data_IF_581625892159
#
_entry.id   IF_581625892159
#
_cell.length_a   1.000
_cell.length_b   1.000
_cell.length_c   1.000
_cell.angle_alpha   90.00
_cell.angle_beta   90.00
_cell.angle_gamma   90.00
#
_symmetry.space_group_name_H-M   'P 1'
#
loop_
_entity.id
_entity.type
_entity.pdbx_description
1 polymer ?
#
# COMPACT_ATOMS: atom_id res chain seq x y z
N UNK A 1 11.39 10.91 28.82
CA UNK A 1 10.69 10.24 27.80
C UNK A 1 11.15 10.14 26.82
N UNK A 2 11.22 8.12 26.50
CA UNK A 2 11.90 7.32 25.68
C UNK A 2 11.32 7.63 24.22
N UNK A 3 11.63 8.50 23.18
CA UNK A 3 11.73 8.25 22.37
C UNK A 3 11.83 7.00 21.39
N UNK A 4 10.86 6.42 21.26
CA UNK A 4 10.63 5.02 20.25
C UNK A 4 11.13 5.28 18.73
N UNK A 5 12.23 5.97 18.93
CA UNK A 5 12.54 6.55 16.88
C UNK A 5 13.26 5.69 16.59
N UNK A 6 12.97 4.37 16.08
CA UNK A 6 13.33 3.58 15.53
C UNK A 6 12.50 2.25 14.50
N UNK A 7 11.41 2.06 14.69
CA UNK A 7 10.32 1.54 14.54
C UNK A 7 9.57 2.04 13.80
N UNK A 8 9.91 1.79 12.16
CA UNK A 8 9.38 2.29 10.91
C UNK A 8 7.86 1.04 10.77
N UNK A 9 6.51 1.31 11.13
CA UNK A 9 5.65 0.57 10.29
C UNK A 9 5.27 1.30 9.22
N UNK A 10 5.15 0.26 8.04
CA UNK A 10 4.99 0.46 6.96
C UNK A 10 3.38 0.19 5.99
N UNK A 11 2.07 1.40 6.23
CA UNK A 11 1.23 0.94 5.75
C UNK A 11 1.16 1.12 4.22
N UNK A 12 0.55 0.08 3.25
CA UNK A 12 0.51 0.27 2.03
C UNK A 12 -0.82 0.52 1.17
N UNK A 13 -1.32 1.87 0.72
CA UNK A 13 -2.62 2.41 0.91
C UNK A 13 -2.82 2.57 -0.90
N UNK A 14 -3.70 2.75 -1.44
CA UNK A 14 -4.29 3.27 -2.07
C UNK A 14 -4.58 4.88 -2.47
N UNK A 15 -3.94 5.95 -2.12
CA UNK A 15 -4.03 7.22 -2.41
C UNK A 15 -4.14 8.12 -3.69
N UNK A 16 -4.88 8.88 -4.40
CA UNK A 16 -4.88 9.28 -5.06
C UNK A 16 -3.73 10.84 -4.72
N UNK A 17 -2.93 11.13 -6.23
CA UNK A 17 -1.99 11.93 -5.66
C UNK A 17 -1.99 13.01 -5.41
N UNK A 18 -3.45 13.45 -5.55
CA UNK A 18 -3.68 15.15 -5.53
C UNK A 18 -4.12 15.03 -3.34
N UNK A 19 -4.18 13.95 -2.96
CA UNK A 19 -4.23 14.07 -1.30
C UNK A 19 -2.66 14.06 -0.69
N UNK A 20 -2.84 14.69 0.60
CA UNK A 20 -1.37 14.77 1.43
C UNK A 20 -1.27 13.10 1.68
N UNK A 21 0.17 13.09 1.85
CA UNK A 21 0.61 11.69 2.47
C UNK A 21 0.44 11.04 3.55
N UNK A 22 -0.35 12.14 4.53
CA UNK A 22 -0.86 11.30 5.92
C UNK A 22 -2.00 11.63 5.63
N UNK A 23 -3.32 11.86 4.75
CA UNK A 23 -4.52 12.36 4.42
C UNK A 23 -5.39 10.78 4.26
N UNK A 24 -6.45 11.31 4.01
CA UNK A 24 -7.53 10.36 3.44
C UNK A 24 -7.07 9.33 2.67
N UNK A 25 -6.69 8.07 2.74
CA UNK A 25 -6.56 7.55 1.55
C UNK A 25 -7.77 6.96 1.49
N UNK A 26 -8.31 6.14 -0.25
CA UNK A 26 -9.37 5.42 -0.51
C UNK A 26 -9.53 4.34 -0.10
N UNK A 27 -8.06 2.75 -0.08
CA UNK A 27 -8.56 1.89 0.57
C UNK A 27 -6.88 1.44 0.95
N UNK A 28 -6.73 0.76 2.26
CA UNK A 28 -5.83 0.03 2.42
C UNK A 28 -5.74 -1.11 1.61
N UNK A 29 -4.75 -1.42 1.00
CA UNK A 29 -3.97 -2.74 0.44
C UNK A 29 -3.27 -3.79 1.02
N UNK A 30 -2.68 -3.24 2.12
CA UNK A 30 -1.66 -3.96 3.21
C UNK A 30 -0.90 -3.23 4.08
N UNK A 31 -0.07 -3.82 4.66
CA UNK A 31 0.91 -3.55 5.61
C UNK A 31 2.18 -4.21 5.72
N UNK A 32 2.84 -3.15 5.80
CA UNK A 32 4.81 -3.76 6.00
C UNK A 32 5.41 -3.43 6.77
N UNK A 33 5.55 -4.08 8.18
CA UNK A 33 6.10 -4.14 9.37
C UNK A 33 7.43 -4.88 9.51
N UNK A 34 9.07 -3.98 8.78
CA UNK A 34 10.40 -4.50 8.95
C UNK A 34 10.87 -5.03 10.21
N UNK A 35 10.26 -4.42 11.15
CA UNK A 35 10.67 -4.73 12.19
C UNK A 35 10.02 -6.11 13.46
N UNK A 36 9.46 -7.09 12.25
CA UNK A 36 9.02 -8.36 12.53
C UNK A 36 9.86 -9.61 12.11
N UNK A 37 9.96 -10.52 13.25
CA UNK A 37 10.95 -11.52 12.71
C UNK A 37 10.39 -12.11 10.95
N UNK A 38 11.01 -12.54 10.02
CA UNK A 38 10.81 -13.20 8.94
C UNK A 38 9.97 -14.22 8.95
N UNK A 39 9.78 -15.08 10.21
CA UNK A 39 8.61 -16.32 10.43
C UNK A 39 6.82 -15.91 10.77
N UNK A 40 6.97 -14.27 11.03
CA UNK A 40 5.88 -14.42 11.11
C UNK A 40 5.00 -13.64 9.95
N UNK A 41 4.08 -14.46 9.70
CA UNK A 41 2.92 -14.14 8.59
C UNK A 41 2.62 -12.17 8.92
N UNK A 42 2.35 -11.85 10.04
CA UNK A 42 2.29 -10.79 9.87
C UNK A 42 3.26 -9.33 9.48
N UNK A 43 4.33 -9.95 9.16
CA UNK A 43 5.91 -8.76 8.65
C UNK A 43 5.09 -8.17 7.00
N UNK A 44 4.22 -8.97 6.41
CA UNK A 44 3.69 -8.42 5.19
C UNK A 44 2.29 -8.93 4.98
N UNK A 45 1.05 -7.87 5.12
CA UNK A 45 0.10 -8.25 4.74
C UNK A 45 -0.40 -7.74 3.37
N UNK A 46 -0.45 -8.26 2.51
CA UNK A 46 -0.83 -7.51 1.13
C UNK A 46 -1.83 -8.56 0.32
N UNK A 47 -3.09 -7.53 0.15
CA UNK A 47 -4.39 -7.76 -0.85
C UNK A 47 -3.99 -7.93 -2.18
N UNK A 48 -3.61 -8.98 -2.33
CA UNK A 48 -3.42 -8.81 -4.37
C UNK A 48 -4.38 -8.63 -5.09
N UNK A 49 -5.70 -9.19 -4.88
CA UNK A 49 -6.44 -9.13 -5.59
C UNK A 49 -7.23 -7.68 -5.80
N UNK A 50 -7.08 -6.80 -4.90
CA UNK A 50 -7.41 -5.69 -4.79
C UNK A 50 -6.33 -4.62 -5.38
N UNK A 51 -4.58 -5.41 -5.40
CA UNK A 51 -3.84 -4.98 -5.93
C UNK A 51 -3.68 -5.34 -7.57
N UNK A 52 -4.31 -5.94 -7.97
CA UNK A 52 -4.69 -6.38 -9.38
C UNK A 52 -5.65 -5.45 -9.75
N UNK A 53 -6.72 -5.07 -9.31
CA UNK A 53 -7.90 -4.55 -9.49
C UNK A 53 -7.24 -3.14 -9.82
N UNK A 54 -6.87 -2.27 -8.70
CA UNK A 54 -6.34 -1.17 -9.40
C UNK A 54 -5.11 -0.84 -9.94
N UNK A 55 -4.38 -1.56 -10.27
CA UNK A 55 -3.93 -2.25 -12.11
C UNK A 55 -4.32 -1.92 -12.98
N UNK A 56 -5.14 -2.46 -13.08
CA UNK A 56 -6.40 -3.11 -14.59
C UNK A 56 -7.27 -1.38 -14.23
N UNK A 57 -7.42 -0.70 -13.41
CA UNK A 57 -8.54 0.65 -13.36
C UNK A 57 -7.46 1.99 -14.10
N UNK A 58 -5.56 1.27 -13.98
CA UNK A 58 -5.08 2.49 -14.71
C UNK A 58 -4.71 2.43 -16.09
N UNK A 59 -5.21 1.32 -16.50
CA UNK A 59 -5.29 0.99 -18.30
C UNK A 59 -6.04 1.72 -18.70
N UNK A 60 -6.28 3.16 -19.20
CA UNK A 60 -7.51 3.52 -20.14
C UNK A 60 -6.02 3.40 -21.56
N UNK A 61 -6.31 1.85 -22.06
CA UNK A 61 -5.90 1.80 -23.16
C UNK A 61 -6.85 2.61 -24.26
N UNK A 62 -6.51 3.74 -24.36
CA UNK A 62 -7.04 4.43 -25.56
C UNK A 62 -6.27 4.01 -26.50
N UNK A 63 -6.02 2.75 -27.06
CA UNK A 63 -5.33 2.16 -28.33
C UNK A 63 -5.65 0.39 -28.56
N UNK A 64 -7.19 1.01 -28.70
CA UNK A 64 -7.50 -0.12 -30.00
C UNK A 64 -7.46 0.39 -30.98
N UNK A 65 -6.17 0.41 -31.81
CA UNK A 65 -5.66 1.33 -33.23
C UNK A 65 -6.16 -0.21 -33.72
N UNK A 66 -7.31 -0.73 -34.60
CA UNK A 66 -7.30 -0.94 -35.87
C UNK A 66 -8.70 -0.94 -36.26
#
# INVERSE_FOLDING_TARGET
>A
MGGTKKRPVYKIVVADSRFARDGRFIEKLGFFNPLLPKEKKERVGLESDRIKYWLGKRCTTNNESS
#
